data_IF_044563193455
#
_entry.id   IF_044563193455
#
_cell.length_a   1.000
_cell.length_b   1.000
_cell.length_c   1.000
_cell.angle_alpha   90.00
_cell.angle_beta   90.00
_cell.angle_gamma   90.00
#
_symmetry.space_group_name_H-M   'P 1'
#
loop_
_entity.id
_entity.type
_entity.pdbx_description
1 polymer ?
#
# COMPACT_ATOMS: atom_id res chain seq x y z
N UNK A 1 -0.49 -11.71 -39.13
CA UNK A 1 -1.84 -10.75 -39.53
C UNK A 1 -1.56 -9.08 -37.81
N UNK A 2 -0.96 -8.40 -38.46
CA UNK A 2 -0.32 -7.08 -37.40
C UNK A 2 -1.21 -6.34 -37.10
N UNK A 3 -2.07 -6.49 -35.86
CA UNK A 3 -2.72 -5.36 -35.51
C UNK A 3 -2.33 -4.15 -35.54
N UNK A 4 -3.13 -3.57 -36.92
CA UNK A 4 -2.83 -2.19 -36.97
C UNK A 4 -3.13 -0.96 -35.47
N UNK A 5 -2.58 -0.37 -34.71
CA UNK A 5 -2.97 0.37 -33.77
C UNK A 5 -2.85 1.89 -34.26
N UNK A 6 -4.09 2.20 -34.58
CA UNK A 6 -4.65 3.35 -35.16
C UNK A 6 -4.13 4.87 -34.26
N UNK A 7 -2.76 5.20 -33.79
CA UNK A 7 -2.50 6.39 -33.06
C UNK A 7 -2.50 7.75 -34.13
N UNK A 8 -3.94 8.12 -33.42
CA UNK A 8 -4.11 9.61 -34.69
C UNK A 8 -3.25 10.52 -34.07
N UNK A 9 -2.41 10.84 -35.02
CA UNK A 9 -1.79 12.55 -35.71
C UNK A 9 -0.18 12.22 -35.38
N UNK A 10 -0.09 10.61 -35.46
CA UNK A 10 1.49 10.43 -35.99
C UNK A 10 1.40 10.80 -37.47
N UNK A 11 2.42 11.07 -37.98
CA UNK A 11 2.83 11.09 -39.63
C UNK A 11 3.00 10.21 -40.05
N UNK A 12 2.67 9.40 -41.27
CA UNK A 12 2.77 8.49 -41.67
C UNK A 12 4.36 7.50 -41.66
N UNK A 13 5.14 8.06 -41.66
CA UNK A 13 6.71 7.96 -41.89
C UNK A 13 7.60 8.69 -40.93
N UNK A 14 7.98 8.33 -40.00
CA UNK A 14 8.84 8.69 -38.39
C UNK A 14 10.49 8.97 -39.52
N UNK A 15 10.66 10.06 -39.60
CA UNK A 15 12.53 10.48 -40.38
C UNK A 15 12.95 9.22 -39.59
N UNK A 16 14.16 8.71 -40.14
CA UNK A 16 15.19 7.95 -39.68
C UNK A 16 16.01 8.29 -38.66
N UNK A 17 16.20 7.63 -37.58
CA UNK A 17 16.79 8.39 -36.29
C UNK A 17 17.87 8.31 -37.08
N UNK A 18 18.86 9.44 -36.23
CA UNK A 18 20.46 9.64 -36.64
C UNK A 18 21.12 8.37 -36.50
N UNK A 19 22.33 8.18 -37.15
CA UNK A 19 22.98 7.18 -36.43
C UNK A 19 24.10 7.60 -35.47
N UNK A 20 23.86 6.76 -33.92
CA UNK A 20 24.60 7.15 -32.48
C UNK A 20 23.58 7.03 -31.78
N UNK A 21 24.08 6.98 -30.56
CA UNK A 21 23.64 6.53 -29.17
C UNK A 21 22.44 7.83 -29.10
N UNK A 22 21.16 7.73 -29.36
CA UNK A 22 20.16 8.76 -28.37
C UNK A 22 20.36 9.57 -27.51
N UNK A 23 20.47 10.59 -28.04
CA UNK A 23 21.00 12.08 -26.68
C UNK A 23 20.37 11.69 -25.83
N UNK A 24 21.00 11.46 -24.40
CA UNK A 24 20.21 11.17 -23.17
C UNK A 24 19.28 12.21 -22.65
N UNK A 25 17.57 11.93 -22.82
CA UNK A 25 16.90 12.90 -22.34
C UNK A 25 16.88 13.57 -20.86
N UNK A 26 17.82 14.08 -20.22
CA UNK A 26 17.60 14.19 -19.02
C UNK A 26 16.39 14.26 -18.05
N UNK A 27 15.16 14.58 -18.68
CA UNK A 27 14.21 14.07 -17.93
C UNK A 27 13.53 12.54 -18.27
N UNK A 28 14.09 12.02 -19.42
CA UNK A 28 14.11 10.72 -19.43
C UNK A 28 14.73 9.84 -18.20
N UNK A 29 15.97 10.45 -18.27
CA UNK A 29 16.92 9.93 -17.28
C UNK A 29 16.47 9.47 -15.84
N UNK A 30 15.90 10.92 -15.19
CA UNK A 30 15.33 11.19 -13.75
C UNK A 30 14.13 10.27 -13.94
N UNK A 31 12.68 9.94 -14.68
CA UNK A 31 11.85 9.78 -14.75
C UNK A 31 12.32 8.20 -14.94
N UNK A 32 13.26 7.57 -15.34
CA UNK A 32 13.90 6.16 -15.28
C UNK A 32 14.62 5.38 -14.07
N UNK A 33 14.99 6.45 -13.00
CA UNK A 33 15.41 6.50 -11.71
C UNK A 33 14.73 5.29 -11.21
N UNK A 34 15.09 4.46 -11.00
CA UNK A 34 14.42 3.31 -9.93
C UNK A 34 15.60 3.46 -9.09
N UNK A 35 14.39 3.54 -8.02
CA UNK A 35 14.65 3.58 -6.39
C UNK A 35 15.66 2.16 -6.76
N UNK A 36 16.68 2.28 -5.71
CA UNK A 36 17.37 1.07 -4.95
C UNK A 36 16.80 -0.08 -4.67
N UNK A 37 16.61 -0.72 -4.69
CA UNK A 37 15.59 -2.05 -3.81
C UNK A 37 16.54 -1.57 -2.27
N UNK A 38 14.88 -1.22 -1.59
CA UNK A 38 15.02 -1.25 -0.33
C UNK A 38 15.43 -2.55 0.32
N UNK A 39 16.55 -2.59 1.13
CA UNK A 39 16.97 -3.85 1.83
C UNK A 39 15.55 -4.11 2.82
N UNK A 40 14.52 -5.29 2.95
CA UNK A 40 13.60 -5.45 3.85
C UNK A 40 14.31 -5.51 5.08
N UNK A 41 13.57 -4.25 5.82
CA UNK A 41 13.58 -3.72 7.04
C UNK A 41 13.45 -5.16 8.30
N UNK A 42 12.86 -5.88 7.77
CA UNK A 42 12.03 -6.98 8.63
C UNK A 42 12.23 -8.09 8.11
N UNK A 43 12.56 -9.06 8.99
CA UNK A 43 12.63 -10.49 8.74
C UNK A 43 11.50 -10.80 7.50
N UNK A 44 11.49 -12.23 6.70
CA UNK A 44 10.19 -12.46 5.40
C UNK A 44 9.44 -12.75 6.72
N UNK A 45 8.12 -12.68 6.31
CA UNK A 45 6.63 -13.11 6.75
C UNK A 45 6.83 -14.34 6.44
N UNK A 46 6.37 -15.62 7.07
CA UNK A 46 6.10 -17.37 6.94
C UNK A 46 4.76 -17.38 7.17
N UNK A 47 4.11 -16.75 7.63
CA UNK A 47 2.43 -17.09 7.72
C UNK A 47 1.85 -15.79 7.44
N UNK A 48 0.34 -16.26 6.82
CA UNK A 48 -0.45 -14.70 7.10
C UNK A 48 -0.74 -14.08 8.03
N UNK A 49 -1.21 -13.10 7.59
CA UNK A 49 -1.52 -11.93 8.83
C UNK A 49 -0.28 -11.31 9.90
N UNK A 50 0.70 -12.11 9.67
CA UNK A 50 2.21 -11.45 10.65
C UNK A 50 2.84 -10.59 10.34
N UNK A 51 2.42 -9.69 9.40
CA UNK A 51 3.46 -8.32 9.07
C UNK A 51 1.71 -7.65 8.40
N UNK A 52 1.24 -6.59 8.76
CA UNK A 52 0.04 -5.83 8.08
C UNK A 52 0.95 -4.36 7.78
N UNK A 53 0.72 -3.95 6.51
CA UNK A 53 1.27 -2.75 5.63
C UNK A 53 -0.35 -2.25 5.67
N UNK A 54 -0.35 -0.88 6.02
CA UNK A 54 -1.14 0.00 6.53
C UNK A 54 -1.35 1.38 5.96
N UNK A 55 -1.86 2.01 5.31
CA UNK A 55 -2.25 3.08 4.12
C UNK A 55 -3.26 3.96 4.18
N UNK A 56 -3.45 5.26 4.65
CA UNK A 56 -4.42 5.79 4.45
C UNK A 56 -4.06 6.99 2.91
N UNK A 57 -5.23 6.39 2.19
CA UNK A 57 -5.19 7.89 0.83
C UNK A 57 -6.49 8.76 1.16
N UNK A 58 -6.18 10.06 0.85
CA UNK A 58 -7.26 11.14 0.57
C UNK A 58 -6.46 12.29 1.76
N UNK A 59 -7.64 13.38 1.10
CA UNK A 59 -9.02 13.45 0.96
C UNK A 59 -9.04 13.30 -0.33
N UNK A 60 -10.48 12.71 -1.09
CA UNK A 60 -10.53 12.82 -2.50
C UNK A 60 -11.09 14.23 -2.33
N UNK A 61 -11.47 14.67 -3.66
CA UNK A 61 -11.53 16.19 -4.39
C UNK A 61 -13.49 15.52 -4.79
N UNK A 62 -13.66 14.36 -5.02
CA UNK A 62 -15.17 13.89 -5.02
C UNK A 62 -15.54 12.94 -3.67
N UNK A 63 -16.64 12.92 -3.19
CA UNK A 63 -16.72 12.19 -2.34
C UNK A 63 -17.42 11.05 -2.90
N UNK A 64 -17.68 9.72 -2.31
CA UNK A 64 -17.87 8.58 -2.41
C UNK A 64 -20.11 8.80 -2.09
N UNK A 65 -20.88 7.81 -2.69
CA UNK A 65 -21.86 7.62 -2.44
C UNK A 65 -22.40 7.92 -0.96
N UNK A 66 -21.76 7.19 -0.45
CA UNK A 66 -21.62 7.03 1.41
C UNK A 66 -20.79 8.34 1.97
N UNK A 67 -20.71 9.64 1.30
CA UNK A 67 -19.72 10.54 1.78
C UNK A 67 -17.93 10.56 1.89
N UNK A 68 -17.63 9.13 1.72
CA UNK A 68 -16.56 8.56 1.83
C UNK A 68 -15.34 9.60 1.05
N UNK A 69 -14.56 10.15 1.71
CA UNK A 69 -13.21 11.17 1.19
C UNK A 69 -12.06 10.11 1.47
N UNK A 70 -11.68 9.17 2.29
CA UNK A 70 -10.29 8.33 2.69
C UNK A 70 -10.97 6.80 2.34
N UNK A 71 -9.98 6.23 1.63
CA UNK A 71 -9.46 4.98 1.88
C UNK A 71 -8.43 4.22 2.94
N UNK A 72 -8.73 3.47 3.70
CA UNK A 72 -7.53 2.58 4.35
C UNK A 72 -7.07 1.53 3.46
N UNK A 73 -6.06 1.33 2.98
CA UNK A 73 -5.35 0.04 2.40
C UNK A 73 -4.67 -0.78 3.53
N UNK A 74 -5.19 -2.27 3.60
CA UNK A 74 -4.66 -2.73 4.49
C UNK A 74 -4.08 -4.17 3.20
N UNK A 75 -2.63 -4.42 3.30
CA UNK A 75 -1.86 -5.04 2.73
C UNK A 75 -1.23 -6.42 3.49
N UNK A 76 -1.27 -7.41 3.59
CA UNK A 76 -0.55 -8.87 4.17
C UNK A 76 0.16 -8.75 3.21
N UNK A 77 1.36 -8.95 3.97
CA UNK A 77 2.85 -8.85 3.33
C UNK A 77 2.93 -10.55 2.94
N UNK A 78 2.75 -11.56 3.63
CA UNK A 78 2.73 -13.03 3.53
C UNK A 78 1.85 -13.13 1.69
N UNK A 79 0.63 -13.15 2.30
CA UNK A 79 -0.07 -13.37 0.64
C UNK A 79 -0.47 -12.56 -0.22
N UNK A 80 0.09 -10.98 0.01
CA UNK A 80 -0.27 -10.14 -0.57
C UNK A 80 -1.93 -9.92 -0.69
N UNK A 81 -2.43 -10.39 -0.03
CA UNK A 81 -4.06 -10.25 -0.05
C UNK A 81 -4.26 -8.76 0.23
N UNK A 82 -4.61 -8.22 -0.51
CA UNK A 82 -5.38 -6.15 0.07
C UNK A 82 -6.91 -6.18 -0.25
N UNK A 83 -6.64 -5.53 1.24
CA UNK A 83 -7.99 -5.44 1.60
C UNK A 83 -8.24 -3.55 1.39
N UNK A 84 -9.82 -2.42 1.31
CA UNK A 84 -9.75 -1.46 0.96
C UNK A 84 -11.25 -1.38 1.52
N UNK A 85 -11.06 -0.11 2.39
CA UNK A 85 -11.95 0.17 3.21
C UNK A 85 -12.07 1.86 3.25
N UNK A 86 -13.60 1.96 2.31
CA UNK A 86 -14.00 4.19 2.29
C UNK A 86 -14.42 4.74 3.94
N UNK A 87 -13.81 5.61 3.79
CA UNK A 87 -14.15 6.16 5.41
C UNK A 87 -14.16 7.55 5.11
N UNK A 88 -14.87 8.31 6.02
CA UNK A 88 -15.74 9.72 6.16
C UNK A 88 -14.77 10.02 6.79
N UNK A 89 -13.85 10.01 7.43
CA UNK A 89 -13.12 10.15 8.07
C UNK A 89 -11.36 9.49 8.32
N UNK A 90 -10.35 10.35 8.33
CA UNK A 90 -9.63 9.42 9.42
C UNK A 90 -9.42 8.98 10.72
N UNK A 91 -10.61 9.85 11.17
CA UNK A 91 -10.51 9.05 12.91
C UNK A 91 -11.48 7.80 13.00
N UNK A 92 -11.60 6.92 11.78
CA UNK A 92 -12.61 6.01 11.71
C UNK A 92 -11.34 5.02 11.54
N UNK A 93 -10.16 5.20 11.25
CA UNK A 93 -9.21 4.01 10.53
C UNK A 93 -8.99 3.02 12.07
N UNK A 94 -9.03 3.18 13.36
CA UNK A 94 -8.76 2.41 14.76
C UNK A 94 -9.82 1.59 14.65
N UNK A 95 -10.43 1.97 15.06
CA UNK A 95 -11.93 1.26 14.73
C UNK A 95 -12.40 -0.09 13.39
N UNK A 96 -12.14 0.64 12.11
CA UNK A 96 -11.92 -0.64 11.44
C UNK A 96 -11.28 -1.76 11.19
N UNK A 97 -10.14 -1.24 11.25
CA UNK A 97 -8.90 -1.52 11.60
C UNK A 97 -8.91 -2.26 12.82
N UNK A 98 -8.75 -2.23 13.52
CA UNK A 98 -9.19 -3.14 14.43
C UNK A 98 -10.07 -4.61 14.69
N UNK A 99 -11.60 -3.87 14.08
CA UNK A 99 -12.55 -4.82 13.19
C UNK A 99 -12.08 -5.96 12.89
N UNK A 100 -11.13 -5.08 11.45
CA UNK A 100 -11.12 -6.21 10.40
C UNK A 100 -9.91 -7.13 11.34
N UNK A 101 -8.90 -6.90 11.46
CA UNK A 101 -8.09 -7.65 12.36
C UNK A 101 -8.70 -8.91 13.03
N UNK A 102 -9.79 -8.48 14.02
CA UNK A 102 -10.24 -9.54 14.47
C UNK A 102 -10.82 -10.84 14.08
N UNK A 103 -12.19 -10.38 12.94
CA UNK A 103 -12.76 -10.68 12.02
C UNK A 103 -11.76 -11.63 10.86
N UNK A 104 -10.57 -11.09 10.54
CA UNK A 104 -9.35 -12.05 9.84
C UNK A 104 -8.81 -12.96 10.70
N UNK A 105 -8.29 -12.96 11.68
CA UNK A 105 -7.69 -14.09 12.67
C UNK A 105 -8.64 -14.59 12.97
N UNK A 106 -10.40 -14.89 13.23
CA UNK A 106 -11.24 -15.40 13.19
C UNK A 106 -11.50 -16.74 11.87
N UNK A 107 -11.71 -15.70 10.62
CA UNK A 107 -11.84 -16.51 9.79
C UNK A 107 -10.57 -17.77 9.25
N UNK A 108 -9.48 -16.94 9.36
CA UNK A 108 -8.27 -17.49 9.15
C UNK A 108 -8.30 -19.07 10.28
N UNK A 109 -8.39 -18.43 11.59
CA UNK A 109 -8.65 -19.52 12.33
C UNK A 109 -9.43 -20.70 12.79
N UNK A 110 -11.11 -20.41 11.64
CA UNK A 110 -11.62 -21.42 11.49
C UNK A 110 -11.05 -22.40 10.31
N UNK A 111 -10.43 -21.88 9.42
CA UNK A 111 -10.23 -22.48 8.19
C UNK A 111 -8.51 -23.24 8.15
N UNK A 112 -7.95 -22.49 8.68
CA UNK A 112 -6.31 -23.49 9.24
C UNK A 112 -6.14 -24.64 10.62
N UNK A 113 -7.06 -24.39 11.38
CA UNK A 113 -7.45 -25.06 12.40
C UNK A 113 -6.16 -24.39 13.76
N UNK A 114 -5.80 -23.13 13.63
CA UNK A 114 -4.43 -22.85 14.17
C UNK A 114 -4.35 -21.07 14.68
N UNK A 115 -4.34 -20.67 15.87
CA UNK A 115 -4.68 -19.12 15.68
C UNK A 115 -3.54 -18.77 14.80
N UNK A 116 -3.65 -17.56 14.15
CA UNK A 116 -2.80 -16.90 13.69
C UNK A 116 -2.45 -15.42 14.06
N UNK A 117 -1.38 -14.92 14.81
CA UNK A 117 -1.04 -14.17 15.71
C UNK A 117 -0.35 -13.19 14.27
N UNK A 118 -1.13 -11.57 14.86
CA UNK A 118 -0.47 -10.20 13.94
C UNK A 118 0.23 -9.87 14.96
N UNK A 119 1.84 -9.76 14.19
CA UNK A 119 2.90 -9.68 14.76
C UNK A 119 3.37 -8.16 14.79
N UNK A 120 3.12 -7.89 13.50
CA UNK A 120 3.38 -6.45 12.98
C UNK A 120 2.48 -5.58 12.18
N UNK A 121 2.23 -4.46 12.69
CA UNK A 121 1.50 -3.21 11.82
C UNK A 121 2.56 -2.07 11.54
N UNK A 122 2.68 -1.71 10.12
CA UNK A 122 3.54 -1.16 9.30
C UNK A 122 2.94 0.07 8.71
N UNK A 123 3.15 1.33 9.02
CA UNK A 123 2.59 2.65 8.32
C UNK A 123 3.49 3.65 8.46
N UNK A 124 2.75 4.83 7.69
CA UNK A 124 3.84 5.75 7.96
C UNK A 124 3.35 6.54 9.16
N UNK A 125 4.09 7.66 10.05
CA UNK A 125 3.36 8.26 10.92
C UNK A 125 2.33 9.41 11.13
N UNK A 126 1.14 8.80 10.45
CA UNK A 126 -0.14 9.90 10.58
C UNK A 126 -0.36 9.22 11.55
N UNK A 127 -1.53 10.60 12.45
CA UNK A 127 -2.05 10.45 13.54
C UNK A 127 -2.90 9.44 13.83
N UNK A 128 -3.71 9.11 12.82
CA UNK A 128 -4.70 8.51 12.90
C UNK A 128 -4.04 6.75 13.45
N UNK A 129 -2.65 6.06 12.94
CA UNK A 129 -2.06 5.23 13.36
C UNK A 129 -1.00 5.17 14.94
N UNK A 130 -1.28 6.58 15.20
CA UNK A 130 -0.56 6.68 16.81
C UNK A 130 -2.03 6.84 17.58
N UNK A 131 -3.46 6.92 17.33
CA UNK A 131 -4.21 6.93 18.19
C UNK A 131 -4.20 6.08 19.80
N UNK A 132 -4.51 6.60 20.48
CA UNK A 132 -4.85 5.52 21.74
C UNK A 132 -5.55 4.44 21.74
N UNK A 133 -6.52 4.23 21.07
CA UNK A 133 -7.54 3.10 20.94
C UNK A 133 -6.01 1.93 20.23
N UNK A 134 -5.81 2.66 18.51
CA UNK A 134 -4.97 1.80 18.23
C UNK A 134 -4.03 1.20 19.01
N UNK A 135 -2.73 2.02 19.80
CA UNK A 135 -2.12 1.82 20.80
C UNK A 135 -2.36 0.93 21.43
N UNK A 136 -3.96 1.19 22.45
CA UNK A 136 -4.03 0.14 23.52
C UNK A 136 -4.64 -1.09 22.61
N UNK A 137 -4.82 -1.47 21.65
CA UNK A 137 -5.24 -2.48 20.84
C UNK A 137 -3.63 -3.10 20.88
N UNK A 138 -2.83 -2.58 20.15
CA UNK A 138 -1.46 -3.16 19.61
C UNK A 138 -0.90 -3.50 20.81
N UNK A 139 -1.11 -2.79 22.33
CA UNK A 139 -0.45 -3.34 23.09
C UNK A 139 -1.22 -4.86 23.96
N UNK A 140 -2.26 -4.75 23.71
CA UNK A 140 -2.87 -5.82 24.55
C UNK A 140 -2.97 -6.86 23.82
N UNK A 141 -2.83 -6.99 22.33
CA UNK A 141 -2.66 -8.02 21.61
C UNK A 141 -1.31 -8.21 20.98
N UNK A 142 -0.54 -7.45 22.23
CA UNK A 142 1.19 -8.59 21.39
C UNK A 142 1.53 -7.68 20.32
N UNK A 143 0.96 -6.98 19.30
CA UNK A 143 1.63 -6.48 18.29
C UNK A 143 2.24 -5.58 17.80
N UNK A 144 3.59 -5.31 17.21
CA UNK A 144 4.86 -3.82 17.31
C UNK A 144 3.90 -3.28 16.11
N UNK A 145 3.78 -1.62 16.58
CA UNK A 145 3.75 -0.84 15.60
C UNK A 145 5.46 -0.38 14.57
N UNK A 146 5.48 -0.18 13.49
CA UNK A 146 6.18 0.38 13.31
C UNK A 146 6.27 0.90 12.39
N UNK A 147 7.32 2.36 11.97
CA UNK A 147 6.71 3.27 10.58
C UNK A 147 7.46 3.73 9.74
N UNK A 148 7.28 3.89 8.51
CA UNK A 148 8.33 4.10 7.40
C UNK A 148 9.09 5.22 8.10
N UNK A 149 10.55 5.47 7.45
CA UNK A 149 11.34 6.24 8.21
C UNK A 149 10.86 7.44 7.09
N UNK A 150 11.07 9.04 7.60
CA UNK A 150 10.64 9.89 6.92
C UNK A 150 11.65 9.88 5.93
N UNK A 151 11.18 10.38 4.08
CA UNK A 151 12.00 10.45 3.55
C UNK A 151 13.44 11.20 3.73
N UNK A 152 14.72 11.38 3.85
CA UNK A 152 14.93 12.25 3.84
C UNK A 152 15.27 13.26 2.65
N UNK A 153 15.34 14.45 2.81
CA UNK A 153 14.89 15.26 1.50
C UNK A 153 16.91 15.25 0.68
#
# INVERSE_FOLDING_TARGET
MASRTLVLGLPRSLPPLPPGPAPSCVPCVEGRQRAAPHSSTFPPTEAPLQTLHINVWGPTRVRGQGHERYFLLVVDDYSRYTTVFPLRSKGDVPEVLIDWIRGARRQLSERFGSDLPVLRLHSDRGGEFSSDLLRAFCRAEGIRQTFTLPASP
#
